data_IF_099631222806
#
_entry.id   IF_099631222806
#
_cell.length_a   1.000
_cell.length_b   1.000
_cell.length_c   1.000
_cell.angle_alpha   90.00
_cell.angle_beta   90.00
_cell.angle_gamma   90.00
#
_symmetry.space_group_name_H-M   'P 1'
#
loop_
_entity.id
_entity.type
_entity.pdbx_description
1 polymer ?
#
# COMPACT_ATOMS: atom_id res chain seq x y z
N UNK A 1 20.25 12.53 9.09
CA UNK A 1 20.95 11.19 9.56
C UNK A 1 22.00 11.17 10.18
N UNK A 2 22.65 12.38 10.45
CA UNK A 2 23.97 12.23 11.01
C UNK A 2 25.09 10.70 10.39
N UNK A 3 25.80 10.33 11.40
CA UNK A 3 26.53 9.11 10.74
C UNK A 3 25.58 8.00 10.62
N UNK A 4 24.29 7.58 10.83
CA UNK A 4 23.71 6.67 10.78
C UNK A 4 23.50 6.42 9.69
N UNK A 5 22.74 4.63 9.51
CA UNK A 5 22.45 4.37 8.26
C UNK A 5 20.73 4.76 8.49
N UNK A 6 19.60 5.38 7.21
CA UNK A 6 18.45 5.38 7.22
C UNK A 6 18.18 4.59 5.60
N UNK A 7 16.86 4.32 5.65
CA UNK A 7 15.54 3.87 4.80
C UNK A 7 15.43 5.39 3.93
N UNK A 8 15.55 5.54 2.88
CA UNK A 8 14.78 6.13 1.85
C UNK A 8 13.84 5.15 1.20
N UNK A 9 12.41 5.47 1.42
CA UNK A 9 10.97 4.65 0.56
C UNK A 9 10.27 5.39 0.30
N UNK A 10 9.15 5.08 -0.88
CA UNK A 10 8.64 6.21 -1.86
C UNK A 10 7.20 6.02 -0.69
N UNK A 11 7.08 7.72 -0.66
CA UNK A 11 5.61 7.40 -0.18
C UNK A 11 4.66 7.44 -0.59
N UNK A 12 3.39 6.00 -1.06
CA UNK A 12 2.58 6.51 -1.87
C UNK A 12 1.25 7.19 -1.58
N UNK A 13 0.58 7.84 -2.44
CA UNK A 13 -0.17 8.56 -1.91
C UNK A 13 -1.37 7.99 -2.84
N UNK A 14 -2.19 7.40 -1.85
CA UNK A 14 -3.52 6.45 -1.97
C UNK A 14 -4.11 6.60 -0.55
N UNK A 15 -4.66 5.30 0.31
CA UNK A 15 -5.15 5.40 1.68
C UNK A 15 -4.57 4.50 2.29
N UNK A 16 -4.14 4.50 3.39
CA UNK A 16 -3.57 3.84 4.39
C UNK A 16 -4.69 2.61 4.72
N UNK A 17 -3.81 1.66 4.85
CA UNK A 17 -4.98 0.50 5.49
C UNK A 17 -4.02 -0.35 5.81
N UNK A 18 -4.88 -1.28 7.12
CA UNK A 18 -4.28 -1.96 7.96
C UNK A 18 -5.22 -2.92 7.85
N UNK A 19 -4.05 -4.46 7.27
CA UNK A 19 -4.24 -5.69 7.28
C UNK A 19 -4.27 -6.72 8.27
N UNK A 20 -5.25 -7.89 8.50
CA UNK A 20 -5.31 -8.65 9.46
C UNK A 20 -5.11 -10.23 8.60
N UNK A 21 -3.85 -10.48 8.58
CA UNK A 21 -4.17 -12.09 8.12
C UNK A 21 -3.91 -13.54 9.48
N UNK A 22 -4.67 -14.19 9.29
CA UNK A 22 -4.67 -15.55 10.23
C UNK A 22 -4.74 -16.97 9.66
N UNK A 23 -4.21 -17.75 9.99
CA UNK A 23 -4.13 -18.81 9.38
C UNK A 23 -4.06 -19.12 7.83
N UNK A 24 -3.02 -17.96 7.60
CA UNK A 24 -2.48 -18.15 6.18
C UNK A 24 -3.59 -16.52 5.24
N UNK A 25 -4.81 -16.38 5.81
CA UNK A 25 -5.57 -15.75 4.61
C UNK A 25 -6.37 -14.36 5.13
N UNK A 26 -6.69 -13.69 4.51
CA UNK A 26 -7.21 -12.17 5.26
C UNK A 26 -8.28 -12.57 6.05
N UNK A 27 -8.37 -11.69 7.21
CA UNK A 27 -9.36 -12.35 8.36
C UNK A 27 -10.01 -10.47 8.17
N UNK A 28 -9.50 -9.42 7.98
CA UNK A 28 -9.54 -7.97 8.31
C UNK A 28 -9.04 -6.78 7.45
N UNK A 29 -9.73 -6.18 6.88
CA UNK A 29 -8.78 -4.81 6.07
C UNK A 29 -9.77 -3.30 6.88
N UNK A 30 -9.24 -2.76 7.03
CA UNK A 30 -9.74 -1.50 7.88
C UNK A 30 -8.62 0.13 7.32
N UNK A 31 -9.98 0.59 6.65
CA UNK A 31 -9.28 1.83 6.20
C UNK A 31 -8.15 2.89 7.90
N UNK A 32 -7.36 3.59 7.84
CA UNK A 32 -6.88 4.29 8.44
C UNK A 32 -7.02 6.19 8.45
N UNK A 33 -8.04 6.52 8.96
CA UNK A 33 -7.75 7.89 8.46
C UNK A 33 -7.29 9.04 9.49
N UNK A 34 -7.68 10.47 9.13
CA UNK A 34 -7.12 11.08 10.01
C UNK A 34 -7.80 11.33 10.92
N UNK A 35 -7.68 10.77 12.25
CA UNK A 35 -8.09 10.91 13.37
C UNK A 35 -9.88 10.00 13.51
N UNK A 36 -10.23 9.81 12.28
CA UNK A 36 -11.74 9.59 12.17
C UNK A 36 -11.89 7.66 12.60
N UNK A 37 -12.57 6.97 12.99
CA UNK A 37 -12.65 5.75 13.45
C UNK A 37 -12.61 4.68 11.44
N UNK A 38 -11.89 4.08 11.87
CA UNK A 38 -11.45 3.34 10.41
C UNK A 38 -12.66 2.40 9.94
N UNK A 39 -12.72 2.19 8.82
CA UNK A 39 -14.01 1.78 8.45
C UNK A 39 -13.91 0.01 7.67
N UNK A 40 -14.22 -0.80 8.21
CA UNK A 40 -14.39 -1.85 7.58
C UNK A 40 -14.71 -1.99 6.34
N UNK A 41 -13.50 -2.78 5.30
CA UNK A 41 -13.29 -3.28 3.94
C UNK A 41 -12.46 -4.20 3.82
N UNK A 42 -12.95 -4.99 4.26
CA UNK A 42 -12.04 -6.61 4.36
C UNK A 42 -12.72 -7.17 2.71
N UNK A 43 -14.38 -6.87 2.27
CA UNK A 43 -14.70 -7.48 1.48
C UNK A 43 -13.98 -7.15 0.05
N UNK A 44 -13.90 -5.45 0.02
CA UNK A 44 -13.22 -5.07 -1.05
C UNK A 44 -11.61 -4.99 -0.98
N UNK A 45 -10.90 -5.35 0.20
CA UNK A 45 -9.60 -5.87 0.15
C UNK A 45 -9.07 -6.98 -0.42
N UNK A 46 -10.36 -7.74 -0.14
CA UNK A 46 -10.20 -9.40 -1.15
C UNK A 46 -9.91 -9.25 -2.53
N UNK A 47 -10.06 -8.04 -3.40
CA UNK A 47 -10.06 -7.90 -4.60
C UNK A 47 -8.92 -7.27 -5.38
N UNK A 48 -8.00 -7.03 -4.20
CA UNK A 48 -6.94 -6.01 -4.85
C UNK A 48 -5.99 -6.82 -5.71
N UNK A 49 -5.41 -6.17 -6.62
CA UNK A 49 -4.52 -7.02 -7.91
C UNK A 49 -3.37 -7.34 -7.02
N UNK A 50 -2.74 -7.40 -6.05
CA UNK A 50 -1.27 -7.42 -5.69
C UNK A 50 -1.31 -8.03 -4.51
N UNK A 51 -2.77 -8.87 -3.90
CA UNK A 51 -2.72 -9.29 -2.34
C UNK A 51 -2.35 -10.67 -2.37
N UNK A 52 -1.69 -11.55 -1.74
CA UNK A 52 -1.55 -12.81 -1.53
C UNK A 52 -3.15 -13.59 -1.27
N UNK A 53 -3.62 -14.65 -1.97
CA UNK A 53 -4.50 -15.17 -1.16
C UNK A 53 -4.31 -15.82 0.11
N UNK A 54 -3.56 -16.33 0.13
CA UNK A 54 -2.74 -17.23 1.18
C UNK A 54 -1.11 -16.93 1.17
N UNK A 55 -0.92 -17.07 2.92
CA UNK A 55 0.91 -16.54 2.95
C UNK A 55 1.05 -17.69 4.12
N UNK A 56 2.43 -17.93 3.94
CA UNK A 56 2.82 -19.35 4.38
C UNK A 56 2.91 -19.22 6.13
N UNK A 57 2.38 -18.67 6.59
CA UNK A 57 2.30 -18.15 7.99
C UNK A 57 1.18 -18.28 8.28
N UNK A 58 0.99 -18.98 9.88
CA UNK A 58 -0.35 -19.57 10.31
C UNK A 58 -0.46 -18.65 11.52
N UNK A 59 -0.09 -17.76 12.03
CA UNK A 59 -0.40 -17.01 13.00
C UNK A 59 -0.81 -15.57 12.52
N UNK A 60 -0.88 -14.77 13.50
CA UNK A 60 -1.64 -13.62 13.24
C UNK A 60 -1.03 -12.88 13.08
N UNK A 61 -1.13 -12.05 11.79
CA UNK A 61 0.25 -10.92 11.06
C UNK A 61 -0.69 -9.70 10.98
N UNK A 62 -0.54 -8.65 11.30
CA UNK A 62 -0.69 -7.38 11.01
C UNK A 62 -0.24 -6.27 10.21
N UNK A 63 -0.38 -5.71 9.02
CA UNK A 63 0.11 -4.83 8.38
C UNK A 63 -0.16 -3.59 8.07
N UNK A 64 0.81 -2.44 7.99
CA UNK A 64 0.19 -1.59 7.25
C UNK A 64 0.86 -1.29 6.24
N UNK A 65 -0.46 -0.81 5.20
CA UNK A 65 0.13 -0.14 3.91
C UNK A 65 -0.71 0.80 3.43
N UNK A 66 -0.13 1.24 1.64
CA UNK A 66 -1.24 2.12 1.05
C UNK A 66 -1.77 1.44 0.56
N UNK A 67 -2.81 1.45 0.09
CA UNK A 67 -4.02 0.94 -1.05
C UNK A 67 -4.06 2.24 -2.48
N UNK A 68 -3.51 1.89 -3.49
CA UNK A 68 -3.61 3.00 -4.52
C UNK A 68 -4.07 2.60 -6.27
N UNK A 69 -4.24 3.48 -6.73
CA UNK A 69 -4.77 2.99 -8.18
C UNK A 69 -3.48 3.74 -8.83
N UNK A 70 -3.13 2.99 -9.93
CA UNK A 70 -2.26 3.94 -11.05
C UNK A 70 -2.83 4.82 -12.09
N UNK A 71 -1.64 5.99 -12.12
CA UNK A 71 -2.72 7.24 -12.87
C UNK A 71 -3.39 6.48 -14.33
N UNK A 72 -2.61 5.47 -14.46
CA UNK A 72 -3.79 5.03 -16.53
C UNK A 72 -4.76 4.62 -15.89
N UNK A 73 -4.93 3.77 -14.63
CA UNK A 73 -6.20 3.18 -14.70
C UNK A 73 -7.88 4.55 -13.93
N UNK A 74 -6.57 5.43 -13.63
CA UNK A 74 -7.50 6.51 -13.11
C UNK A 74 -7.45 7.04 -13.96
N UNK A 75 -7.02 7.68 -15.09
CA UNK A 75 -7.37 8.37 -16.74
C UNK A 75 -8.56 7.74 -16.78
N UNK A 76 -8.63 5.99 -17.42
CA UNK A 76 -9.10 5.22 -18.14
C UNK A 76 -10.65 5.09 -17.48
N UNK A 77 -10.72 5.05 -15.66
CA UNK A 77 -11.61 4.56 -15.23
C UNK A 77 -12.44 6.18 -15.47
N UNK A 78 -11.79 7.53 -15.54
CA UNK A 78 -12.76 8.73 -15.73
C UNK A 78 -13.01 9.05 -16.86
N UNK A 79 -12.33 8.78 -17.57
CA UNK A 79 -12.43 8.94 -19.45
C UNK A 79 -13.89 7.95 -19.68
N UNK A 80 -14.27 6.73 -18.57
CA UNK A 80 -15.61 6.25 -18.47
C UNK A 80 -17.39 6.65 -18.24
N UNK A 81 -16.58 7.51 -17.37
CA UNK A 81 -17.52 8.62 -16.66
C UNK A 81 -18.11 9.35 -17.44
N UNK A 82 -19.63 9.46 -18.14
CA UNK A 82 -19.68 10.37 -18.48
C UNK A 82 -19.99 11.58 -18.51
N UNK A 83 -20.73 11.75 -17.23
CA UNK A 83 -21.24 13.11 -16.49
C UNK A 83 -19.54 13.68 -15.78
N UNK A 84 -19.50 14.76 -16.67
CA UNK A 84 -17.90 15.41 -15.58
C UNK A 84 -17.81 15.63 -14.65
N UNK A 85 -18.59 15.83 -13.85
CA UNK A 85 -18.99 16.45 -12.40
C UNK A 85 -19.02 15.03 -11.78
N UNK A 86 -19.05 14.27 -12.05
CA UNK A 86 -18.91 13.12 -11.48
C UNK A 86 -17.71 11.99 -11.20
N UNK A 87 -16.73 12.65 -12.00
CA UNK A 87 -15.24 12.28 -12.13
C UNK A 87 -14.61 12.76 -11.20
N UNK A 88 -14.14 11.79 -10.57
CA UNK A 88 -12.75 11.67 -9.75
C UNK A 88 -11.76 12.53 -9.84
N UNK A 89 -11.03 13.87 -9.27
CA UNK A 89 -10.36 14.79 -8.92
C UNK A 89 -9.02 13.96 -9.20
N UNK A 90 -8.43 13.21 -8.43
CA UNK A 90 -7.16 12.47 -8.12
C UNK A 90 -7.54 10.86 -7.57
N UNK A 91 -6.55 10.35 -8.43
CA UNK A 91 -6.17 8.61 -7.93
C UNK A 91 -6.26 8.46 -6.42
N UNK A 92 -6.35 9.30 -5.29
CA UNK A 92 -6.49 9.10 -4.56
C UNK A 92 -7.48 9.04 -3.73
N UNK A 93 -8.67 10.08 -4.41
CA UNK A 93 -10.14 10.08 -3.79
C UNK A 93 -10.77 9.14 -4.95
N UNK A 94 -10.26 8.47 -6.24
CA UNK A 94 -10.77 7.33 -6.72
C UNK A 94 -10.48 6.10 -5.52
N UNK A 95 -9.41 5.89 -5.40
CA UNK A 95 -8.78 4.72 -4.38
C UNK A 95 -9.71 4.69 -3.35
N UNK A 96 -10.13 5.99 -2.63
CA UNK A 96 -10.62 5.68 -1.21
C UNK A 96 -12.17 5.26 -2.03
N UNK A 97 -13.04 5.97 -2.87
CA UNK A 97 -13.94 5.11 -3.26
C UNK A 97 -14.20 4.28 -3.66
N UNK A 98 -12.99 3.56 -4.41
CA UNK A 98 -13.33 2.43 -4.60
C UNK A 98 -13.10 1.04 -3.52
N UNK A 99 -12.38 1.38 -2.48
CA UNK A 99 -12.83 0.27 -1.18
C UNK A 99 -13.91 0.47 -0.53
N UNK A 100 -14.58 1.40 -0.92
CA UNK A 100 -16.31 1.26 -0.42
C UNK A 100 -17.16 0.97 -0.75
N UNK A 101 -17.19 0.04 -1.91
CA UNK A 101 -17.77 -0.38 -2.80
C UNK A 101 -18.68 -1.87 -2.02
N UNK A 102 -20.44 -1.05 -2.38
CA UNK A 102 -21.07 -2.41 -1.58
C UNK A 102 -20.63 -3.98 -2.38
N UNK A 103 -20.51 -3.49 -3.67
CA UNK A 103 -20.43 -4.78 -4.45
C UNK A 103 -19.00 -4.58 -5.21
N UNK A 104 -18.15 -5.48 -4.42
CA UNK A 104 -16.24 -5.28 -4.59
C UNK A 104 -16.16 -6.14 -6.13
N UNK A 105 -17.05 -6.55 -7.01
CA UNK A 105 -16.80 -6.60 -7.71
C UNK A 105 -16.29 -5.28 -9.29
N UNK A 106 -16.91 -4.84 -8.46
CA UNK A 106 -16.56 -2.48 -9.01
C UNK A 106 -15.48 -2.44 -8.32
N UNK A 107 -14.76 -2.77 -7.44
CA UNK A 107 -13.44 -2.53 -6.71
C UNK A 107 -12.54 -3.32 -7.41
N UNK A 108 -13.12 -4.83 -7.80
CA UNK A 108 -12.00 -5.43 -9.00
C UNK A 108 -11.94 -4.64 -10.24
N UNK A 109 -12.43 -4.48 -10.91
CA UNK A 109 -12.44 -3.35 -12.00
C UNK A 109 -11.48 -2.24 -11.74
N UNK A 110 -11.77 -1.39 -10.87
CA UNK A 110 -10.80 -0.26 -10.51
C UNK A 110 -8.62 -0.62 -10.28
N UNK A 111 -8.56 -1.65 -10.08
CA UNK A 111 -7.34 -2.45 -10.20
C UNK A 111 -6.51 -1.77 -8.76
N UNK A 112 -6.88 -2.11 -7.93
CA UNK A 112 -6.38 -1.66 -6.45
C UNK A 112 -5.14 -2.03 -5.52
N UNK A 113 -3.87 -1.73 -6.21
CA UNK A 113 -3.15 -2.21 -5.31
C UNK A 113 -2.64 -1.89 -3.93
N UNK A 114 -1.93 -2.58 -3.15
CA UNK A 114 -1.28 -2.76 -2.08
C UNK A 114 0.36 -2.79 -1.97
N UNK A 115 0.68 -2.01 -1.64
CA UNK A 115 2.23 -1.77 -1.15
C UNK A 115 2.30 -1.76 0.81
N UNK A 116 3.22 -2.32 1.13
CA UNK A 116 3.29 -2.85 2.50
C UNK A 116 4.55 -1.70 2.83
N UNK A 117 4.35 -1.07 4.20
CA UNK A 117 5.39 -0.43 4.54
C UNK A 117 5.40 -0.58 6.07
N UNK A 118 4.57 -1.24 6.71
CA UNK A 118 4.84 -1.40 7.76
C UNK A 118 4.58 -2.88 8.82
N UNK A 119 5.10 -3.54 9.58
CA UNK A 119 4.82 -4.65 10.08
C UNK A 119 4.61 -4.52 11.68
N UNK A 120 3.24 -4.21 11.91
CA UNK A 120 2.79 -4.15 13.22
C UNK A 120 2.88 -5.37 14.30
N UNK A 121 2.48 -6.73 13.68
CA UNK A 121 2.28 -7.68 14.95
C UNK A 121 2.84 -9.04 13.75
N UNK A 122 3.45 -9.93 14.26
CA UNK A 122 3.73 -10.85 14.17
C UNK A 122 3.55 -12.08 14.95
N UNK A 123 2.45 -12.65 15.30
CA UNK A 123 2.58 -13.95 16.56
C UNK A 123 3.29 -14.94 16.78
N UNK A 124 4.06 -14.60 17.47
CA UNK A 124 5.27 -15.81 17.56
C UNK A 124 6.08 -15.38 17.81
N UNK A 125 6.51 -14.64 16.78
CA UNK A 125 7.72 -13.59 16.37
C UNK A 125 7.98 -12.11 16.91
N UNK A 126 9.09 -12.05 17.37
CA UNK A 126 9.62 -10.56 17.88
C UNK A 126 9.83 -10.29 17.10
N UNK A 127 9.26 -8.34 16.80
CA UNK A 127 9.43 -7.58 15.61
C UNK A 127 11.04 -7.25 16.10
N UNK A 128 11.70 -6.92 14.55
CA UNK A 128 12.90 -6.72 14.60
C UNK A 128 12.93 -5.08 14.84
N UNK A 129 14.67 -4.80 15.44
CA UNK A 129 14.15 -3.04 15.23
C UNK A 129 14.79 -2.79 13.78
N UNK A 130 15.08 -3.45 12.99
CA UNK A 130 14.97 -2.77 11.59
C UNK A 130 14.12 -3.12 11.09
N UNK A 131 13.72 -1.80 10.20
CA UNK A 131 12.22 -1.77 9.43
C UNK A 131 12.74 -2.78 8.58
N UNK A 132 14.32 -2.40 7.85
CA UNK A 132 14.51 -3.86 6.64
C UNK A 132 14.12 -5.13 6.76
N UNK A 133 14.63 -5.66 7.76
CA UNK A 133 14.44 -6.92 8.07
C UNK A 133 13.13 -7.15 8.33
N UNK A 134 12.25 -6.89 8.62
CA UNK A 134 10.85 -6.57 8.96
C UNK A 134 10.10 -6.74 7.32
N UNK A 135 10.20 -5.92 6.71
CA UNK A 135 9.88 -5.61 5.60
C UNK A 135 10.29 -7.07 4.42
N UNK A 136 11.51 -7.05 4.79
CA UNK A 136 12.16 -8.24 4.05
C UNK A 136 11.27 -9.93 4.05
N UNK A 137 10.68 -10.20 5.39
CA UNK A 137 10.16 -10.70 6.20
C UNK A 137 8.73 -10.71 5.54
N UNK A 138 8.37 -9.33 5.33
CA UNK A 138 6.74 -9.44 4.71
C UNK A 138 6.73 -10.10 3.34
N UNK A 139 7.66 -9.41 2.85
CA UNK A 139 7.84 -9.24 1.31
C UNK A 139 8.48 -10.77 0.81
N UNK A 140 8.66 -11.95 1.39
CA UNK A 140 8.94 -12.94 1.62
C UNK A 140 7.68 -13.82 2.06
N UNK A 141 6.60 -13.31 2.59
CA UNK A 141 5.09 -13.97 2.46
C UNK A 141 4.84 -13.53 1.55
N UNK A 142 4.53 -13.05 0.38
CA UNK A 142 4.33 -12.82 -0.82
C UNK A 142 3.58 -11.34 -0.81
N UNK A 143 3.95 -10.52 -0.57
CA UNK A 143 3.40 -8.88 -0.26
C UNK A 143 4.21 -8.17 -1.19
N UNK A 144 4.13 -7.13 -1.84
CA UNK A 144 4.50 -6.18 -2.53
C UNK A 144 5.18 -4.89 -1.37
N UNK A 145 5.89 -4.77 -1.39
CA UNK A 145 6.35 -3.31 -0.12
C UNK A 145 7.17 -2.46 -0.67
N UNK A 146 6.64 -1.00 -0.37
CA UNK A 146 7.04 -0.22 -0.84
C UNK A 146 8.65 0.22 -1.26
N UNK A 147 8.74 0.44 -2.27
CA UNK A 147 10.30 0.58 -2.89
C UNK A 147 11.02 1.60 -2.01
N UNK A 148 12.15 0.96 -1.41
CA UNK A 148 13.47 1.60 -0.86
C UNK A 148 14.29 1.63 -1.21
N UNK A 149 15.50 2.71 -0.51
CA UNK A 149 16.86 2.33 -0.50
C UNK A 149 17.56 2.41 1.17
N UNK A 150 18.67 2.07 1.11
CA UNK A 150 19.68 2.37 2.05
C UNK A 150 20.15 3.66 1.68
N UNK A 151 20.02 4.42 2.66
CA UNK A 151 20.94 6.04 2.91
C UNK A 151 21.83 5.85 3.71
N UNK A 152 22.79 6.99 3.51
CA UNK A 152 23.86 7.35 4.78
C UNK A 152 23.89 9.14 4.19
N UNK A 153 24.45 9.49 4.98
CA UNK A 153 25.01 10.94 4.68
C UNK A 153 25.64 11.00 3.37
N UNK A 154 26.68 10.17 2.53
CA UNK A 154 27.24 10.55 1.68
C UNK A 154 26.45 10.21 0.76
N UNK A 155 25.54 9.09 0.62
CA UNK A 155 24.61 8.79 -0.76
C UNK A 155 23.41 9.70 -0.21
N UNK A 156 22.67 9.65 0.33
CA UNK A 156 21.61 10.55 0.29
C UNK A 156 20.69 11.35 -0.42
N UNK A 157 21.58 12.62 -0.64
CA UNK A 157 21.50 12.91 -2.05
C UNK A 157 21.50 12.38 -3.26
N UNK A 158 21.98 11.64 -4.05
CA UNK A 158 21.95 11.42 -5.08
C UNK A 158 20.95 9.84 -4.81
N UNK A 159 20.63 9.41 -3.72
CA UNK A 159 19.70 8.22 -3.77
C UNK A 159 18.04 9.38 -3.90
N UNK A 160 18.17 10.21 -3.16
CA UNK A 160 16.54 11.19 -3.69
C UNK A 160 16.81 11.48 -4.88
N UNK A 161 17.64 11.72 -5.25
CA UNK A 161 17.86 12.52 -7.11
C UNK A 161 16.96 10.97 -7.78
N UNK A 162 18.19 9.94 -7.64
CA UNK A 162 17.40 8.94 -8.41
C UNK A 162 15.62 7.99 -7.85
N UNK A 163 15.00 8.54 -6.60
CA UNK A 163 13.93 8.41 -6.45
C UNK A 163 13.10 9.37 -7.29
N UNK A 164 13.48 10.56 -7.40
CA UNK A 164 12.72 11.32 -8.15
C UNK A 164 12.70 11.41 -9.78
N UNK A 165 13.73 10.77 -10.43
CA UNK A 165 13.49 10.41 -11.57
C UNK A 165 12.84 9.65 -11.65
N UNK A 166 12.80 8.21 -10.90
CA UNK A 166 11.73 7.30 -11.29
C UNK A 166 9.92 7.49 -10.94
N UNK A 167 10.10 8.40 -10.16
CA UNK A 167 8.27 8.78 -9.49
C UNK A 167 7.96 9.00 -10.91
N UNK A 168 8.64 10.10 -11.91
CA UNK A 168 8.42 10.86 -12.79
C UNK A 168 7.67 9.89 -13.87
N UNK A 169 8.63 8.49 -14.22
CA UNK A 169 8.49 7.38 -15.00
C UNK A 169 7.95 6.80 -14.17
N UNK A 170 6.91 6.29 -12.60
CA UNK A 170 6.07 5.45 -12.10
C UNK A 170 5.08 5.71 -12.40
N UNK A 171 4.13 5.08 -12.85
CA UNK A 171 2.26 5.13 -13.12
C UNK A 171 1.76 5.00 -11.64
N UNK A 172 2.41 4.97 -10.30
CA UNK A 172 1.81 4.59 -9.41
C UNK A 172 1.82 5.89 -8.61
N UNK A 173 1.00 6.71 -8.06
CA UNK A 173 0.67 8.32 -7.03
C UNK A 173 1.22 8.18 -6.14
N UNK A 174 2.65 9.49 -6.55
CA UNK A 174 3.45 9.10 -4.75
C UNK A 174 3.41 10.84 -4.42
N UNK A 175 3.65 10.96 -3.00
CA UNK A 175 4.47 12.59 -2.55
C UNK A 175 5.63 12.59 -2.65
#
# INVERSE_FOLDING_TARGET
LGEKEGLLSWKMDGLTVVLTYRDGVLQKAVTRGNGVVGEVITNNARVFKNLPAKIPFAGEVVLRGEAVIKYSDFKKINEGIEDVDARYKNPRNLCSGSVRQLNNEVTAKRNVFFFAFALVKAEGRELENSVESNMLWVQNLGFEIVPYKRVDRENIMGEIQNFSEKIVENDFPSD
#
